data_IF_546332921067
#
_entry.id   IF_546332921067
#
_cell.length_a   1.000
_cell.length_b   1.000
_cell.length_c   1.000
_cell.angle_alpha   90.00
_cell.angle_beta   90.00
_cell.angle_gamma   90.00
#
_symmetry.space_group_name_H-M   'P 1'
#
loop_
_entity.id
_entity.type
_entity.pdbx_description
1 polymer ?
#
# COMPACT_ATOMS: atom_id res chain seq x y z
N UNK A 1 -7.86 15.57 -6.61
CA UNK A 1 -6.69 14.59 -6.04
C UNK A 1 -6.37 14.84 -4.60
N UNK A 2 -7.04 14.68 -3.79
CA UNK A 2 -7.05 15.32 -2.39
C UNK A 2 -5.89 13.88 -1.78
N UNK A 3 -4.64 14.05 -1.70
CA UNK A 3 -3.51 13.82 -0.79
C UNK A 3 -2.85 14.46 0.46
N UNK A 4 -3.86 13.61 1.34
CA UNK A 4 -3.29 13.98 3.04
C UNK A 4 -1.81 13.55 3.67
N UNK A 5 -1.38 14.07 3.93
CA UNK A 5 0.31 14.10 3.94
C UNK A 5 0.25 13.89 5.94
N UNK A 6 0.56 12.72 6.33
CA UNK A 6 0.00 12.21 7.49
C UNK A 6 1.41 11.92 8.45
N UNK A 7 1.39 13.10 10.12
CA UNK A 7 2.23 12.76 10.86
C UNK A 7 1.86 11.63 11.19
N UNK A 8 3.14 10.56 12.15
CA UNK A 8 2.74 9.32 12.36
C UNK A 8 1.81 9.25 13.44
N UNK A 9 0.88 9.98 14.36
CA UNK A 9 -0.02 10.29 14.96
C UNK A 9 -0.93 10.24 14.55
N UNK A 10 -1.52 10.83 13.22
CA UNK A 10 -2.63 10.80 12.23
C UNK A 10 -2.40 9.35 11.82
N UNK A 11 -1.55 9.50 11.30
CA UNK A 11 -1.35 7.86 10.87
C UNK A 11 -2.21 6.08 11.58
N UNK A 12 -1.27 6.57 12.71
CA UNK A 12 -1.95 5.97 14.34
C UNK A 12 -3.25 5.90 14.68
N UNK A 13 -3.58 7.28 14.45
CA UNK A 13 -5.35 6.94 15.20
C UNK A 13 -5.83 6.63 13.86
N UNK A 14 -5.66 6.69 12.24
CA UNK A 14 -6.59 6.61 11.52
C UNK A 14 -6.56 4.77 11.11
N UNK A 15 -4.94 3.97 11.42
CA UNK A 15 -5.30 2.44 11.68
C UNK A 15 -5.75 1.87 12.84
N UNK A 16 -6.17 2.67 13.60
CA UNK A 16 -6.73 2.05 15.04
C UNK A 16 -7.92 2.16 15.09
N UNK A 17 -8.51 3.15 14.43
CA UNK A 17 -9.91 3.42 14.22
C UNK A 17 -10.50 2.79 13.43
N UNK A 18 -11.88 1.68 14.10
CA UNK A 18 -12.68 0.54 13.12
C UNK A 18 -13.65 1.25 12.66
N UNK A 19 -13.63 2.31 12.02
CA UNK A 19 -14.83 2.90 11.05
C UNK A 19 -13.41 3.56 10.43
N UNK A 20 -12.18 3.75 9.90
CA UNK A 20 -11.31 3.79 8.93
C UNK A 20 -11.50 3.32 7.74
N UNK A 21 -12.01 4.18 6.81
CA UNK A 21 -12.06 3.15 5.44
C UNK A 21 -11.24 3.90 4.38
N UNK A 22 -9.88 4.15 3.34
CA UNK A 22 -9.24 4.42 2.39
C UNK A 22 -8.15 4.14 1.86
N UNK A 23 -7.54 4.89 1.22
CA UNK A 23 -6.09 4.05 0.92
C UNK A 23 -4.78 4.89 0.82
N UNK A 24 -3.67 4.03 2.02
CA UNK A 24 -2.68 4.50 2.46
C UNK A 24 -1.95 3.92 1.77
N UNK A 25 -1.07 4.87 1.05
CA UNK A 25 0.13 4.91 0.49
C UNK A 25 1.39 5.10 1.43
N UNK A 26 2.43 4.11 1.07
CA UNK A 26 3.44 4.33 1.86
C UNK A 26 4.99 4.66 1.08
N UNK A 27 5.59 5.67 0.92
CA UNK A 27 6.19 5.69 0.28
C UNK A 27 7.21 7.23 0.28
N UNK A 28 8.21 7.24 -0.57
CA UNK A 28 9.10 8.38 -0.34
C UNK A 28 9.83 9.00 -1.42
N UNK A 29 9.98 10.11 -1.70
CA UNK A 29 10.22 10.90 -3.25
C UNK A 29 11.53 10.18 -3.57
N UNK A 30 12.34 9.88 -3.08
CA UNK A 30 13.96 9.30 -3.27
C UNK A 30 13.78 7.70 -4.03
N UNK A 31 12.66 7.31 -3.93
CA UNK A 31 12.31 6.22 -4.51
C UNK A 31 11.83 5.76 -5.38
N UNK A 32 13.31 5.02 -6.68
CA UNK A 32 12.37 4.94 -7.65
C UNK A 32 11.40 4.05 -8.36
N UNK A 33 11.02 2.90 -7.56
CA UNK A 33 9.66 2.78 -8.00
C UNK A 33 8.73 2.93 -7.07
N UNK A 34 8.70 4.10 -5.93
CA UNK A 34 7.64 5.05 -5.96
C UNK A 34 7.12 5.75 -6.93
N UNK A 35 8.45 6.52 -7.78
CA UNK A 35 8.00 7.44 -9.00
C UNK A 35 7.22 6.61 -9.93
N UNK A 36 7.36 5.12 -9.95
CA UNK A 36 6.92 4.91 -10.96
C UNK A 36 5.42 4.39 -10.72
N UNK A 37 5.34 4.13 -9.85
CA UNK A 37 3.85 3.57 -8.98
C UNK A 37 2.57 3.99 -8.87
N UNK A 38 3.01 5.26 -8.24
CA UNK A 38 2.54 6.93 -7.36
C UNK A 38 1.50 7.52 -8.92
N UNK A 39 1.87 7.88 -9.46
CA UNK A 39 1.13 8.02 -11.11
C UNK A 39 -0.06 6.94 -11.66
N UNK A 40 0.49 6.02 -11.38
CA UNK A 40 -0.76 4.78 -11.43
C UNK A 40 -1.68 4.56 -11.07
N UNK A 41 -1.08 4.46 -9.48
CA UNK A 41 -2.26 4.44 -7.97
C UNK A 41 -3.13 5.70 -8.35
N UNK A 42 -2.81 7.31 -8.51
CA UNK A 42 -3.29 8.12 -8.60
C UNK A 42 -4.46 8.12 -9.55
N UNK A 43 -3.99 7.76 -10.82
CA UNK A 43 -4.87 7.60 -12.48
C UNK A 43 -5.75 6.27 -12.16
N UNK A 44 -5.81 5.03 -11.52
CA UNK A 44 -6.57 4.22 -10.82
C UNK A 44 -7.73 4.76 -9.77
N UNK A 45 -7.34 5.46 -9.13
CA UNK A 45 -8.00 5.91 -7.89
C UNK A 45 -9.05 6.86 -8.82
N UNK A 46 -8.34 7.68 -9.78
CA UNK A 46 -9.61 8.94 -10.21
C UNK A 46 -10.23 7.72 -11.13
N UNK A 47 -9.92 6.69 -11.78
CA UNK A 47 -10.94 6.19 -12.58
C UNK A 47 -11.98 5.79 -12.42
N UNK A 48 -11.65 5.14 -10.98
CA UNK A 48 -13.00 4.51 -10.51
C UNK A 48 -13.45 5.29 -8.96
N UNK A 49 -13.64 6.42 -9.33
CA UNK A 49 -13.79 7.94 -8.40
C UNK A 49 -13.52 8.24 -6.88
N UNK A 50 -12.50 7.23 -6.60
CA UNK A 50 -11.64 7.74 -5.24
C UNK A 50 -10.99 8.65 -5.66
N UNK A 51 -10.98 9.67 -4.80
CA UNK A 51 -10.59 11.32 -4.58
C UNK A 51 -9.42 11.21 -3.19
N UNK A 52 -9.43 10.33 -2.19
CA UNK A 52 -8.54 10.64 -1.42
C UNK A 52 -7.30 9.86 -0.92
N UNK A 53 -6.05 10.30 -1.04
CA UNK A 53 -5.14 9.33 -0.36
C UNK A 53 -4.23 9.74 0.62
N UNK A 54 -4.39 8.72 1.78
CA UNK A 54 -3.42 9.07 2.91
C UNK A 54 -2.07 8.96 2.31
N UNK A 55 -0.74 9.53 2.23
CA UNK A 55 -0.21 9.49 2.07
C UNK A 55 1.00 9.49 3.97
N UNK A 56 1.84 8.46 4.25
CA UNK A 56 2.87 8.38 5.33
C UNK A 56 4.23 7.97 4.25
N UNK A 57 5.54 8.70 4.81
CA UNK A 57 7.08 8.31 4.94
C UNK A 57 7.38 7.33 5.55
N UNK A 58 7.12 6.52 5.72
CA UNK A 58 8.03 5.68 6.56
C UNK A 58 9.64 5.43 6.92
N UNK A 59 10.76 6.29 6.14
CA UNK A 59 12.16 6.64 5.78
C UNK A 59 12.86 6.70 7.41
N UNK A 60 12.46 7.70 7.60
CA UNK A 60 13.01 7.72 9.54
C UNK A 60 13.00 6.80 9.94
N UNK A 61 11.52 6.01 10.13
CA UNK A 61 11.24 5.06 11.13
C UNK A 61 11.98 3.96 10.75
N UNK A 62 11.94 3.35 9.79
CA UNK A 62 12.59 1.96 9.52
C UNK A 62 13.81 1.14 9.89
N UNK A 63 13.26 0.35 10.59
CA UNK A 63 14.91 -0.54 10.93
C UNK A 63 15.88 -0.94 9.69
N UNK A 64 16.90 -1.13 10.17
CA UNK A 64 18.04 -1.94 9.19
C UNK A 64 18.61 -3.30 9.81
N UNK A 65 18.55 -4.37 9.15
CA UNK A 65 18.73 -5.88 9.85
C UNK A 65 19.87 -6.83 8.49
N UNK A 66 21.17 -7.19 8.75
CA UNK A 66 21.53 -7.60 8.22
C UNK A 66 21.73 -9.22 8.47
N UNK A 67 22.02 -9.99 7.76
CA UNK A 67 22.52 -11.36 7.94
C UNK A 67 24.00 -11.44 7.77
N UNK A 68 24.74 -11.68 9.00
CA UNK A 68 26.24 -11.98 9.13
C UNK A 68 26.77 -12.94 8.09
N UNK A 69 28.30 -13.17 8.62
CA UNK A 69 29.09 -13.86 8.47
C UNK A 69 28.37 -15.47 8.31
N UNK A 70 28.22 -15.22 9.86
CA UNK A 70 28.32 -16.26 10.61
C UNK A 70 26.49 -16.89 10.81
N UNK A 71 25.64 -16.58 9.88
CA UNK A 71 24.27 -16.66 9.48
C UNK A 71 23.93 -16.21 10.38
N UNK A 72 23.89 -15.08 11.39
CA UNK A 72 23.02 -14.47 11.99
C UNK A 72 22.75 -12.86 11.96
N UNK A 73 21.39 -13.04 12.28
CA UNK A 73 20.56 -11.77 12.10
C UNK A 73 21.51 -10.89 12.89
N UNK A 74 21.71 -9.89 12.57
CA UNK A 74 22.33 -8.47 13.20
C UNK A 74 20.84 -6.87 12.43
N UNK A 75 21.03 -6.61 13.80
CA UNK A 75 19.96 -5.53 13.67
C UNK A 75 20.90 -4.33 13.56
N UNK A 76 21.21 -3.45 12.68
CA UNK A 76 22.22 -2.14 12.47
C UNK A 76 21.56 -0.92 12.92
N UNK A 77 20.28 -0.54 12.64
CA UNK A 77 19.31 0.04 13.38
C UNK A 77 18.15 -0.17 13.69
N UNK A 78 17.96 0.25 15.00
CA UNK A 78 16.43 -0.19 15.91
C UNK A 78 14.93 0.21 15.31
N UNK A 79 14.28 -0.98 15.38
CA UNK A 79 13.29 -0.09 15.47
C UNK A 79 12.59 0.50 16.21
N UNK A 80 12.28 2.10 16.50
CA UNK A 80 11.24 2.23 17.52
C UNK A 80 10.34 2.24 17.76
N UNK A 81 9.34 2.52 18.23
CA UNK A 81 7.97 2.12 18.44
C UNK A 81 6.62 2.01 17.38
N UNK A 82 7.15 3.46 16.78
CA UNK A 82 6.33 3.88 16.16
C UNK A 82 6.28 2.52 14.82
N UNK A 83 7.56 2.34 14.05
CA UNK A 83 8.12 1.16 13.25
C UNK A 83 7.29 0.03 13.99
N UNK A 84 7.92 -0.61 14.90
CA UNK A 84 7.21 -1.45 15.73
C UNK A 84 5.60 -1.37 15.70
N UNK A 85 4.62 -0.61 16.15
CA UNK A 85 3.29 -0.46 15.69
C UNK A 85 3.12 -0.97 13.96
N UNK A 86 3.79 -0.30 12.92
CA UNK A 86 3.28 -0.61 11.79
C UNK A 86 3.43 -1.74 11.31
N UNK A 87 4.87 -2.37 12.10
CA UNK A 87 4.82 -4.29 11.81
C UNK A 87 3.82 -5.10 12.71
N UNK A 88 3.34 -4.48 13.37
CA UNK A 88 2.02 -5.39 13.89
C UNK A 88 0.62 -5.20 13.31
N UNK A 89 0.22 -4.02 13.17
CA UNK A 89 -0.69 -3.79 12.49
C UNK A 89 -0.91 -4.56 11.50
N UNK A 90 0.12 -3.67 10.51
CA UNK A 90 0.07 -4.30 8.42
C UNK A 90 0.83 -5.94 9.01
N UNK A 91 0.90 -6.76 10.17
CA UNK A 91 1.68 -8.25 9.62
C UNK A 91 0.83 -9.21 8.78
N UNK A 92 -0.39 -9.04 8.64
CA UNK A 92 -0.96 -10.72 7.63
C UNK A 92 -0.53 -9.81 6.10
N UNK A 93 -0.12 -8.35 5.62
CA UNK A 93 -0.11 -8.39 4.55
C UNK A 93 1.34 -7.70 4.33
N UNK A 94 2.40 -7.86 5.13
CA UNK A 94 3.89 -7.55 5.04
C UNK A 94 4.55 -8.40 4.72
N UNK A 95 5.41 -8.61 3.46
CA UNK A 95 6.44 -9.12 3.46
C UNK A 95 7.80 -9.67 3.98
N UNK A 96 8.58 -10.85 4.32
CA UNK A 96 9.04 -11.04 4.62
C UNK A 96 10.89 -10.08 4.29
N UNK A 97 11.66 -10.00 5.30
CA UNK A 97 12.41 -8.63 4.73
C UNK A 97 13.17 -10.19 4.29
N UNK A 98 13.79 -9.53 3.43
CA UNK A 98 14.69 -10.49 2.04
C UNK A 98 16.23 -10.41 2.51
N UNK A 99 16.87 -11.49 2.22
CA UNK A 99 18.16 -11.79 2.51
C UNK A 99 18.22 -12.31 4.16
N UNK A 100 17.70 -12.15 5.39
CA UNK A 100 17.44 -13.02 6.40
C UNK A 100 17.14 -14.32 6.54
N UNK A 101 16.43 -14.70 5.65
CA UNK A 101 16.39 -16.27 5.88
C UNK A 101 15.44 -16.58 6.77
N UNK A 102 14.58 -15.37 7.43
CA UNK A 102 13.74 -15.78 8.64
C UNK A 102 12.48 -15.44 8.56
N UNK A 103 11.06 -15.66 7.85
CA UNK A 103 10.37 -15.35 7.09
C UNK A 103 9.05 -14.59 8.28
N UNK A 104 9.91 -14.90 9.72
CA UNK A 104 8.96 -14.07 10.77
C UNK A 104 9.71 -13.06 10.90
N UNK A 105 10.52 -12.28 10.38
CA UNK A 105 10.88 -11.13 10.44
C UNK A 105 10.59 -10.12 9.02
N UNK A 106 9.78 -9.38 9.18
CA UNK A 106 8.75 -9.17 8.51
C UNK A 106 9.54 -7.18 8.17
N UNK A 107 9.05 -6.59 6.39
CA UNK A 107 9.74 -5.51 6.68
C UNK A 107 8.53 -4.55 5.85
N UNK A 108 8.30 -3.56 6.01
CA UNK A 108 7.45 -2.14 5.33
C UNK A 108 8.72 -1.71 4.06
N UNK A 109 8.18 -2.78 3.08
CA UNK A 109 9.50 -1.86 1.58
C UNK A 109 8.26 -1.12 1.18
N UNK A 110 8.68 -0.25 -0.30
CA UNK A 110 8.46 0.91 -0.97
C UNK A 110 8.59 0.82 -1.69
N UNK A 111 7.47 1.47 -2.69
CA UNK A 111 6.19 1.52 -2.40
C UNK A 111 5.27 0.63 -2.05
N UNK A 112 4.10 1.04 -1.00
CA UNK A 112 3.62 0.05 -0.29
C UNK A 112 2.01 0.51 -0.57
N UNK A 113 1.11 -0.15 -0.92
CA UNK A 113 -0.40 0.39 -1.04
C UNK A 113 -1.55 -0.51 0.27
N UNK A 114 -1.85 0.09 1.06
CA UNK A 114 -3.26 -0.67 2.16
C UNK A 114 -4.60 0.05 1.72
N UNK A 115 -5.43 -1.11 1.55
CA UNK A 115 -6.56 -0.49 1.46
C UNK A 115 -7.40 -0.66 2.39
N UNK A 116 -8.18 0.32 3.30
CA UNK A 116 -9.12 -0.36 4.50
C UNK A 116 -10.43 0.04 3.82
N UNK A 117 -11.60 -0.76 4.72
CA UNK A 117 -12.52 -0.89 5.12
C UNK A 117 -13.10 -1.39 5.99
N UNK A 118 -13.62 -0.09 7.00
CA UNK A 118 -14.21 -0.13 8.14
C UNK A 118 -13.04 -0.97 9.44
N UNK A 119 -12.03 -0.13 9.47
CA UNK A 119 -10.70 -0.52 9.91
C UNK A 119 -9.85 -1.82 9.56
N UNK A 120 -10.59 -2.48 8.53
CA UNK A 120 -10.25 -3.83 8.16
C UNK A 120 -9.18 -3.71 6.82
N UNK A 121 -8.26 -4.67 7.11
CA UNK A 121 -7.59 -4.35 5.46
C UNK A 121 -8.36 -5.48 4.37
N UNK A 122 -8.45 -5.04 3.54
CA UNK A 122 -9.00 -5.64 2.18
C UNK A 122 -8.33 -5.53 0.79
N UNK A 123 -7.31 -5.02 1.07
CA UNK A 123 -6.41 -5.01 -0.53
C UNK A 123 -5.28 -4.29 0.02
N UNK A 124 -4.40 -4.99 -0.98
CA UNK A 124 -2.97 -4.15 -0.92
C UNK A 124 -2.30 -4.67 -1.71
N UNK A 125 -0.63 -3.62 -2.10
CA UNK A 125 -0.05 -4.09 -3.23
C UNK A 125 1.17 -3.36 -2.68
N UNK A 126 2.65 -4.01 -3.26
CA UNK A 126 3.77 -4.03 -3.32
C UNK A 126 4.18 -3.68 -4.75
N UNK A 127 4.89 -2.52 -4.58
CA UNK A 127 5.48 -2.32 -5.42
C UNK A 127 5.13 -1.92 -6.84
N UNK A 128 5.38 -2.26 -8.35
CA UNK A 128 4.87 -1.94 -9.60
C UNK A 128 4.48 -3.57 -10.13
N UNK A 129 4.92 -4.37 -11.48
CA UNK A 129 4.51 -5.51 -11.69
C UNK A 129 6.08 -6.38 -11.81
N UNK A 130 5.81 -7.53 -12.00
CA UNK A 130 6.96 -8.60 -11.48
C UNK A 130 7.42 -8.03 -13.21
N UNK A 131 7.04 -7.64 -13.84
CA UNK A 131 7.75 -7.30 -15.63
C UNK A 131 8.47 -6.18 -15.62
N UNK A 132 8.27 -5.06 -14.54
CA UNK A 132 9.29 -4.40 -14.10
C UNK A 132 10.58 -4.58 -13.49
N UNK A 133 11.91 -4.72 -13.93
CA UNK A 133 12.93 -5.56 -13.66
C UNK A 133 13.62 -4.53 -12.93
N UNK A 134 13.71 -3.10 -13.74
CA UNK A 134 14.39 -1.72 -13.56
C UNK A 134 14.00 -0.80 -13.51
N UNK A 135 13.86 -0.25 -12.55
CA UNK A 135 12.73 1.34 -12.18
C UNK A 135 13.13 2.34 -13.10
N UNK A 136 14.61 2.74 -13.71
CA UNK A 136 14.58 2.93 -14.67
C UNK A 136 14.23 3.60 -16.30
N UNK A 137 13.37 2.26 -16.02
CA UNK A 137 12.92 2.17 -17.63
C UNK A 137 11.35 2.32 -17.37
N UNK A 138 10.93 3.03 -18.10
CA UNK A 138 9.80 3.49 -17.49
C UNK A 138 8.88 2.04 -18.06
N UNK A 139 7.58 1.96 -17.69
CA UNK A 139 6.49 1.35 -17.91
C UNK A 139 6.39 1.61 -19.27
N UNK A 140 5.56 0.75 -20.33
CA UNK A 140 4.64 0.70 -21.06
C UNK A 140 3.77 1.13 -20.56
N UNK A 141 2.54 1.45 -22.05
CA UNK A 141 1.37 1.88 -22.28
C UNK A 141 0.61 0.58 -21.59
N UNK A 142 0.72 -0.49 -22.15
CA UNK A 142 0.05 -1.89 -21.58
C UNK A 142 0.32 -2.19 -20.36
N UNK A 143 1.70 -2.30 -19.81
CA UNK A 143 2.06 -2.50 -18.28
C UNK A 143 1.27 -1.25 -17.22
N UNK A 144 1.14 -0.12 -17.52
CA UNK A 144 0.79 1.04 -17.19
C UNK A 144 -0.91 0.73 -16.87
N UNK A 145 -1.55 0.33 -17.84
CA UNK A 145 -3.13 -0.63 -18.07
C UNK A 145 -3.28 -1.66 -17.00
N UNK A 146 -1.91 -2.75 -17.54
CA UNK A 146 -1.68 -3.84 -16.34
C UNK A 146 -2.13 -3.42 -14.72
N UNK A 147 -1.15 -2.84 -14.52
CA UNK A 147 -0.87 -2.05 -13.06
C UNK A 147 -2.04 -1.39 -12.97
N UNK A 148 -2.52 -0.40 -13.11
CA UNK A 148 -3.86 0.11 -13.15
C UNK A 148 -4.94 -0.70 -12.77
N UNK A 149 -5.15 -1.74 -13.40
CA UNK A 149 -6.26 -2.83 -13.30
C UNK A 149 -6.06 -3.54 -11.89
N UNK A 150 -4.79 -3.65 -11.56
CA UNK A 150 -4.55 -4.73 -10.17
C UNK A 150 -4.57 -4.37 -9.31
N UNK A 151 -4.24 -2.61 -9.34
CA UNK A 151 -4.87 -1.84 -8.07
C UNK A 151 -6.28 -2.09 -7.61
N UNK A 152 -6.95 -1.25 -9.42
CA UNK A 152 -8.28 -1.59 -9.12
C UNK A 152 -8.85 -2.57 -8.25
N UNK A 153 -8.74 -3.84 -8.83
CA UNK A 153 -9.39 -5.11 -8.08
C UNK A 153 -8.96 -4.90 -6.54
N UNK A 154 -7.68 -4.34 -5.89
CA UNK A 154 -7.67 -3.80 -4.37
C UNK A 154 -8.26 -2.90 -3.74
N UNK A 155 -8.93 -2.00 -4.51
CA UNK A 155 -9.95 -0.79 -4.35
C UNK A 155 -11.39 -1.60 -4.07
N UNK A 156 -12.07 -2.73 -4.48
CA UNK A 156 -13.04 -3.50 -5.26
C UNK A 156 -14.10 -3.12 -3.73
N UNK A 157 -13.51 -2.84 -2.36
CA UNK A 157 -14.30 -3.00 -1.66
C UNK A 157 -14.83 -1.00 -1.01
N UNK A 158 -14.17 -0.24 -1.40
CA UNK A 158 -14.28 0.99 -1.63
C UNK A 158 -14.85 1.52 -2.48
N UNK A 159 -15.27 1.03 -3.98
CA UNK A 159 -15.89 1.46 -4.84
C UNK A 159 -17.19 0.60 -4.78
N UNK A 160 -18.43 2.06 -4.61
CA UNK A 160 -19.34 2.10 -4.88
C UNK A 160 -19.96 2.02 -6.28
N UNK A 161 -20.83 0.60 -6.53
CA UNK A 161 -21.70 0.49 -8.03
C UNK A 161 -22.95 1.30 -7.73
N UNK A 162 -23.07 2.05 -8.26
CA UNK A 162 -23.89 2.72 -7.86
C UNK A 162 -24.98 2.63 -9.12
N UNK A 163 -26.04 1.82 -8.16
CA UNK A 163 -27.28 1.56 -8.57
C UNK A 163 -27.91 2.08 -9.56
N UNK A 164 -27.89 1.94 -10.53
CA UNK A 164 -28.59 3.05 -11.89
C UNK A 164 -30.01 2.57 -11.75
N UNK A 165 -30.89 3.41 -11.57
CA UNK A 165 -32.21 3.55 -11.57
C UNK A 165 -33.18 3.02 -12.99
N UNK A 166 -31.95 3.01 -13.76
CA UNK A 166 -32.61 2.87 -15.11
C UNK A 166 -32.34 1.67 -15.49
N UNK A 167 -31.60 1.05 -15.00
CA UNK A 167 -31.11 -0.83 -14.98
C UNK A 167 -31.66 -1.24 -14.33
N UNK A 168 -32.36 -0.86 -13.65
CA UNK A 168 -33.14 -2.07 -12.53
C UNK A 168 -34.27 -2.34 -12.82
N UNK A 169 -34.10 -3.73 -13.69
CA UNK A 169 -35.77 -4.55 -13.87
C UNK A 169 -35.18 -4.77 -12.64
N UNK A 170 -36.78 -4.90 -11.65
CA UNK A 170 -37.80 -5.34 -10.81
C UNK A 170 -36.26 -6.32 -9.78
N UNK A 171 -35.31 -6.54 -9.60
CA UNK A 171 -34.54 -7.24 -8.53
C UNK A 171 -33.73 -6.37 -7.99
N UNK A 172 -34.82 -5.46 -6.48
CA UNK A 172 -33.73 -5.27 -5.77
C UNK A 172 -32.61 -5.75 -4.58
N UNK A 173 -31.94 -7.01 -5.53
CA UNK A 173 -31.23 -7.73 -4.33
C UNK A 173 -29.94 -7.43 -4.09
N UNK A 174 -29.16 -6.69 -5.10
CA UNK A 174 -27.70 -6.63 -5.61
C UNK A 174 -27.44 -5.44 -5.46
N UNK A 175 -28.36 -4.36 -4.78
CA UNK A 175 -28.13 -3.27 -4.42
C UNK A 175 -27.69 -2.27 -3.07
#
# INVERSE_FOLDING_TARGET
MDIDILEFSELKQLLSDSKTSGIFYFGFPTCPWCRNLLPELLAAMQENGLSKLYYYNPKAIRDKKVLNESGVVVTEVEAGEEYQYLLERLDEVLPEYEGLNDPKIKRLYVPFVVVLKDGKIVGHHLSTLDEQTDPAIPLTDELKHKLRKVLTEQFSSLIQYGCDPALTGTDHTNC
#
